data_IF_629952183754
#
_entry.id   IF_629952183754
#
_cell.length_a   1.000
_cell.length_b   1.000
_cell.length_c   1.000
_cell.angle_alpha   90.00
_cell.angle_beta   90.00
_cell.angle_gamma   90.00
#
_symmetry.space_group_name_H-M   'P 1'
#
loop_
_entity.id
_entity.type
_entity.pdbx_description
1 polymer ?
#
# COMPACT_ATOMS: atom_id res chain seq x y z
N UNK A 1 21.45 -18.17 18.50
CA UNK A 1 22.32 -19.50 17.74
C UNK A 1 21.75 -20.44 17.88
N UNK A 2 21.35 -21.19 16.86
CA UNK A 2 20.93 -22.19 16.33
C UNK A 2 20.25 -22.41 15.18
N UNK A 3 21.10 -21.74 13.73
CA UNK A 3 20.10 -21.72 12.57
C UNK A 3 20.36 -23.29 11.91
N UNK A 4 19.61 -23.77 11.10
CA UNK A 4 19.63 -24.95 10.74
C UNK A 4 20.40 -24.42 9.29
N UNK A 5 21.45 -24.74 8.38
CA UNK A 5 22.27 -24.64 7.57
C UNK A 5 21.00 -24.96 6.60
N UNK A 6 20.84 -23.98 5.12
CA UNK A 6 19.56 -23.77 4.47
C UNK A 6 20.44 -25.49 3.23
N UNK A 7 21.36 -25.58 3.36
CA UNK A 7 21.39 -26.92 2.51
C UNK A 7 20.86 -28.39 3.32
N UNK A 8 19.97 -28.52 4.09
CA UNK A 8 20.27 -29.54 5.28
C UNK A 8 18.53 -29.42 5.65
N UNK A 9 17.80 -28.82 4.87
CA UNK A 9 16.21 -28.42 5.08
C UNK A 9 15.75 -29.47 4.05
N UNK A 10 15.15 -30.29 4.58
CA UNK A 10 14.35 -31.57 3.38
C UNK A 10 15.03 -32.67 3.21
N UNK A 11 16.20 -32.94 4.21
CA UNK A 11 17.14 -34.00 3.88
C UNK A 11 16.35 -35.17 4.66
N UNK A 12 15.17 -35.68 4.98
CA UNK A 12 14.62 -36.64 5.39
C UNK A 12 15.48 -37.66 6.07
N UNK A 13 15.67 -36.60 7.38
CA UNK A 13 16.02 -37.47 8.73
C UNK A 13 14.98 -37.81 9.21
N UNK A 14 15.16 -39.28 9.80
CA UNK A 14 13.83 -40.11 10.45
C UNK A 14 13.68 -39.49 11.76
N UNK A 15 12.61 -38.54 11.67
CA UNK A 15 11.61 -38.32 13.17
C UNK A 15 10.68 -39.68 14.00
N UNK A 16 11.85 -40.12 15.16
CA UNK A 16 10.31 -40.38 16.00
C UNK A 16 9.54 -39.66 16.41
N UNK A 17 8.23 -39.89 15.81
CA UNK A 17 7.30 -39.68 16.87
C UNK A 17 7.11 -39.52 18.45
N UNK A 18 7.84 -38.69 19.13
CA UNK A 18 7.82 -38.86 21.30
C UNK A 18 6.31 -37.85 21.18
N UNK A 19 6.25 -37.92 22.60
CA UNK A 19 4.77 -36.79 23.09
C UNK A 19 5.20 -35.33 23.41
N UNK A 20 6.69 -35.23 23.01
CA UNK A 20 6.91 -33.70 22.55
C UNK A 20 6.65 -32.64 21.55
N UNK A 21 5.26 -32.14 21.44
CA UNK A 21 5.25 -30.80 20.56
C UNK A 21 6.48 -30.70 20.29
N UNK A 22 7.12 -29.96 19.12
CA UNK A 22 7.97 -29.42 18.93
C UNK A 22 7.28 -28.28 18.35
N UNK A 23 7.70 -27.01 19.18
CA UNK A 23 7.17 -25.61 18.46
C UNK A 23 8.37 -25.56 17.60
N UNK A 24 8.38 -25.60 16.39
CA UNK A 24 9.57 -24.76 15.57
C UNK A 24 9.19 -23.52 15.16
N UNK A 25 9.64 -22.77 16.04
CA UNK A 25 9.39 -21.10 15.37
C UNK A 25 11.01 -20.58 14.00
N UNK A 26 9.48 -20.35 12.95
CA UNK A 26 10.18 -20.53 11.64
C UNK A 26 10.30 -19.25 11.46
N UNK A 27 11.53 -18.28 11.40
CA UNK A 27 11.33 -16.62 10.98
C UNK A 27 10.76 -16.84 9.74
N UNK A 28 9.37 -16.18 9.60
CA UNK A 28 9.25 -15.47 8.58
C UNK A 28 9.92 -14.16 8.42
N UNK A 29 10.55 -14.16 7.08
CA UNK A 29 10.76 -12.75 6.70
C UNK A 29 9.45 -11.67 6.37
N UNK A 30 9.92 -10.86 7.33
CA UNK A 30 8.53 -9.94 7.05
C UNK A 30 8.68 -8.47 6.36
N UNK A 31 7.61 -8.42 5.57
CA UNK A 31 7.09 -7.86 4.45
C UNK A 31 7.36 -6.47 4.53
N UNK A 32 7.44 -5.27 3.61
CA UNK A 32 7.49 -4.03 4.36
C UNK A 32 5.90 -3.74 5.10
N UNK A 33 5.80 -2.66 5.82
CA UNK A 33 5.42 -2.59 6.46
C UNK A 33 4.82 -3.53 7.86
N UNK A 34 5.52 -4.43 7.87
CA UNK A 34 5.22 -5.17 9.06
C UNK A 34 5.99 -4.96 10.17
N UNK A 35 5.44 -4.55 11.62
CA UNK A 35 6.46 -4.71 12.72
C UNK A 35 7.53 -4.94 13.03
N UNK A 36 8.68 -4.71 13.20
CA UNK A 36 10.15 -5.52 13.54
C UNK A 36 10.45 -4.71 14.87
N UNK A 37 11.47 -5.36 15.54
CA UNK A 37 12.82 -5.18 16.62
C UNK A 37 14.02 -4.83 15.60
N UNK A 38 14.63 -5.44 14.85
CA UNK A 38 15.93 -5.44 14.21
C UNK A 38 15.42 -5.83 12.76
N UNK A 39 16.97 -5.25 11.99
CA UNK A 39 16.95 -5.56 10.38
C UNK A 39 16.63 -7.26 10.09
N UNK A 40 17.08 -7.98 10.95
CA UNK A 40 16.63 -9.85 10.98
C UNK A 40 15.46 -9.76 10.24
N UNK A 41 14.45 -9.02 10.56
CA UNK A 41 12.80 -9.13 10.53
C UNK A 41 12.67 -8.98 9.18
N UNK A 42 13.41 -8.25 8.36
CA UNK A 42 13.29 -7.26 7.39
C UNK A 42 14.12 -7.90 6.27
N UNK A 43 14.64 -9.13 6.38
CA UNK A 43 14.99 -9.28 5.28
C UNK A 43 14.35 -10.03 3.68
N UNK A 44 13.14 -9.53 3.58
CA UNK A 44 11.96 -10.17 2.62
C UNK A 44 13.12 -9.60 1.39
N UNK A 45 13.12 -8.56 1.23
CA UNK A 45 13.73 -7.43 0.12
C UNK A 45 14.85 -7.04 0.01
N UNK A 46 15.53 -6.62 -1.26
CA UNK A 46 16.88 -6.24 -0.59
C UNK A 46 16.19 -4.32 -0.41
N UNK A 47 17.43 -4.55 0.56
CA UNK A 47 17.75 -2.79 0.91
C UNK A 47 16.80 -2.72 2.14
N UNK A 48 15.90 -3.44 2.62
CA UNK A 48 14.89 -3.55 3.55
C UNK A 48 15.54 -3.46 5.02
N UNK A 49 15.39 -2.46 5.59
CA UNK A 49 15.60 -2.04 7.13
C UNK A 49 14.66 -2.10 8.05
N UNK A 50 14.53 -2.14 9.38
CA UNK A 50 13.87 -1.92 10.36
C UNK A 50 14.46 -0.81 11.04
N UNK A 51 13.19 0.17 10.66
CA UNK A 51 13.31 1.60 11.16
C UNK A 51 11.61 2.37 11.83
N UNK A 52 12.50 3.12 12.19
CA UNK A 52 11.24 4.07 12.47
C UNK A 52 9.91 4.45 11.43
N UNK A 53 8.82 4.86 11.44
CA UNK A 53 8.22 5.49 10.22
C UNK A 53 7.72 6.90 10.29
N UNK A 54 6.98 7.48 9.63
CA UNK A 54 6.59 9.11 9.74
C UNK A 54 5.89 9.54 11.36
N UNK A 55 5.19 7.86 11.62
CA UNK A 55 4.18 7.78 12.67
C UNK A 55 5.14 7.13 13.92
N UNK A 56 6.09 7.09 14.16
CA UNK A 56 6.95 6.72 15.27
C UNK A 56 6.76 4.94 15.32
N UNK A 57 6.12 4.16 14.62
CA UNK A 57 6.09 2.75 14.85
C UNK A 57 7.36 2.72 13.86
N UNK A 58 8.54 1.42 14.72
CA UNK A 58 9.00 0.58 13.78
C UNK A 58 8.97 -0.66 13.08
N UNK A 59 9.19 -0.38 12.02
CA UNK A 59 8.36 -1.27 10.91
C UNK A 59 9.50 -1.14 9.82
N UNK A 60 9.35 -2.27 9.41
CA UNK A 60 10.15 -2.73 7.55
C UNK A 60 9.73 -1.97 6.90
N UNK A 61 10.99 -1.40 6.16
CA UNK A 61 10.91 -0.42 5.68
C UNK A 61 12.01 -0.06 4.23
N UNK A 62 12.51 0.59 3.63
CA UNK A 62 13.42 0.64 2.61
C UNK A 62 14.54 1.68 2.50
N UNK A 63 15.57 1.36 2.45
CA UNK A 63 16.08 2.64 2.34
C UNK A 63 15.94 3.48 0.77
N UNK A 64 16.11 4.90 0.83
CA UNK A 64 15.69 5.71 -0.23
C UNK A 64 17.22 6.77 -0.06
N UNK A 65 17.16 7.32 -1.37
CA UNK A 65 18.33 8.43 -1.61
C UNK A 65 16.85 10.26 -1.53
N UNK A 66 17.41 10.74 -0.51
CA UNK A 66 16.67 11.81 -0.71
C UNK A 66 16.83 12.79 -1.67
N UNK A 67 17.83 12.59 -2.58
CA UNK A 67 17.84 13.53 -3.70
C UNK A 67 16.85 12.72 -4.91
N UNK A 68 16.93 11.92 -4.68
CA UNK A 68 16.19 11.16 -5.73
C UNK A 68 14.52 10.95 -5.34
N UNK A 69 14.09 11.10 -3.93
CA UNK A 69 13.48 10.50 -3.86
C UNK A 69 12.50 9.47 -4.41
N UNK A 70 13.48 8.33 -4.03
CA UNK A 70 12.79 6.83 -5.59
C UNK A 70 12.26 6.37 -4.12
N UNK A 71 11.16 6.54 -3.59
CA UNK A 71 10.34 5.45 -3.21
C UNK A 71 9.46 4.43 -3.91
N UNK A 72 9.03 2.97 -3.49
CA UNK A 72 8.58 1.93 -4.38
C UNK A 72 6.63 2.28 -4.57
N UNK A 73 6.29 3.35 -3.46
CA UNK A 73 5.02 3.68 -3.38
C UNK A 73 4.81 5.20 -4.47
N UNK A 74 5.87 5.53 -4.91
CA UNK A 74 5.71 6.61 -5.66
C UNK A 74 5.66 7.91 -4.87
N UNK A 75 4.18 8.48 -5.02
CA UNK A 75 3.92 9.82 -4.63
C UNK A 75 2.93 9.45 -3.50
N UNK A 76 2.87 8.38 -3.06
CA UNK A 76 1.94 7.95 -1.64
C UNK A 76 3.14 7.80 -0.62
N UNK A 77 4.31 7.72 -0.84
CA UNK A 77 5.59 7.85 0.11
C UNK A 77 6.49 9.14 0.27
N UNK A 78 7.25 9.10 1.27
CA UNK A 78 7.53 10.17 1.62
C UNK A 78 9.41 9.71 1.99
N UNK A 79 10.52 10.13 1.19
CA UNK A 79 11.60 9.67 1.38
C UNK A 79 12.06 10.87 2.62
N UNK A 80 12.94 10.35 3.65
CA UNK A 80 12.98 11.03 4.91
C UNK A 80 14.16 10.58 6.12
N UNK A 81 14.94 10.72 6.71
CA UNK A 81 15.20 10.20 8.08
C UNK A 81 14.44 10.21 9.24
N UNK A 82 13.74 9.60 9.55
CA UNK A 82 12.54 9.02 10.43
C UNK A 82 12.56 8.63 11.96
N UNK A 83 13.71 7.51 11.46
CA UNK A 83 14.79 7.26 12.82
C UNK A 83 16.54 8.13 13.25
N UNK A 84 15.87 8.71 14.12
CA UNK A 84 16.99 10.19 14.10
C UNK A 84 18.45 8.58 15.08
N UNK A 85 18.10 7.66 15.27
CA UNK A 85 19.05 6.73 16.12
C UNK A 85 20.08 6.49 15.03
N UNK A 86 19.29 5.91 13.72
CA UNK A 86 19.36 5.02 12.95
C UNK A 86 20.62 5.94 11.57
N UNK A 87 19.76 7.47 11.77
CA UNK A 87 20.13 8.33 10.90
C UNK A 87 20.81 8.26 9.09
N UNK A 88 19.71 7.41 8.87
CA UNK A 88 19.33 6.74 7.66
C UNK A 88 18.06 7.38 6.97
N UNK A 89 18.26 7.90 5.59
CA UNK A 89 16.98 8.11 4.87
C UNK A 89 16.13 6.83 4.55
N UNK A 90 14.95 6.92 5.24
CA UNK A 90 14.15 5.77 4.69
C UNK A 90 12.31 5.87 4.12
N UNK A 91 12.34 4.91 3.06
CA UNK A 91 10.45 5.77 3.19
C UNK A 91 9.98 5.04 4.26
N UNK A 92 8.61 6.48 4.18
CA UNK A 92 7.56 6.04 4.89
C UNK A 92 6.39 6.19 3.88
N UNK A 93 4.83 5.95 4.12
CA UNK A 93 4.03 5.89 3.72
C UNK A 93 3.18 7.70 4.42
N UNK A 94 2.79 8.71 3.25
CA UNK A 94 2.25 9.79 3.65
C UNK A 94 1.42 9.66 4.70
N UNK A 95 0.57 8.95 4.66
CA UNK A 95 -0.22 8.60 5.78
C UNK A 95 -0.08 8.61 7.35
N UNK A 96 1.32 8.16 7.46
CA UNK A 96 1.78 7.92 8.29
C UNK A 96 2.39 6.39 8.57
N UNK A 97 1.42 5.52 9.66
CA UNK A 97 1.59 3.96 9.54
C UNK A 97 1.25 3.46 8.36
N UNK A 98 1.54 2.16 8.35
CA UNK A 98 1.16 1.19 7.60
C UNK A 98 0.14 0.68 7.42
N UNK A 99 -0.62 1.12 7.81
CA UNK A 99 -1.98 0.78 8.26
C UNK A 99 -2.89 2.09 7.87
N UNK A 100 -3.98 2.24 6.93
CA UNK A 100 -5.00 3.00 6.49
C UNK A 100 -5.77 2.06 7.00
N UNK A 101 -7.31 3.15 7.05
CA UNK A 101 -8.63 2.27 7.24
C UNK A 101 -9.05 1.38 6.00
N UNK A 102 -8.32 1.59 5.06
CA UNK A 102 -8.34 0.52 3.82
C UNK A 102 -9.21 1.32 2.53
N UNK A 103 -9.63 2.56 2.98
CA UNK A 103 -10.52 3.40 2.44
C UNK A 103 -10.18 4.33 1.13
N UNK A 104 -10.39 4.26 0.08
CA UNK A 104 -10.04 5.07 -1.21
C UNK A 104 -8.52 5.04 -0.93
N UNK A 105 -8.19 6.78 -1.36
CA UNK A 105 -6.69 6.86 -1.07
C UNK A 105 -5.77 6.23 0.10
N UNK A 106 -5.74 5.27 0.92
CA UNK A 106 -5.35 5.13 1.63
C UNK A 106 -4.34 3.86 0.90
N UNK A 107 -2.54 4.38 1.41
CA UNK A 107 -2.12 3.12 0.66
C UNK A 107 -1.92 1.51 1.02
N UNK A 108 -1.90 0.50 0.06
CA UNK A 108 -2.11 -0.99 0.34
C UNK A 108 -0.71 -1.08 -0.54
N UNK A 109 -0.81 -2.42 -0.20
CA UNK A 109 0.42 -3.86 -0.45
C UNK A 109 -0.53 -4.45 -1.48
N UNK A 110 -1.57 -4.83 -0.73
CA UNK A 110 -2.80 -6.29 -1.29
C UNK A 110 -4.33 -5.95 -1.31
N UNK A 111 -4.75 -6.32 -1.98
CA UNK A 111 -6.16 -6.30 -2.08
C UNK A 111 -7.06 -6.59 -0.87
N UNK A 112 -6.22 -7.66 0.13
CA UNK A 112 -7.04 -7.77 1.54
C UNK A 112 -6.79 -6.66 2.39
N UNK A 113 -5.97 -5.61 1.90
CA UNK A 113 -5.97 -3.89 2.95
C UNK A 113 -7.13 -3.15 2.60
N UNK A 114 -8.14 -3.55 1.43
CA UNK A 114 -9.03 -2.84 0.62
C UNK A 114 -10.71 -3.52 1.00
N UNK A 115 -11.03 -3.34 2.23
CA UNK A 115 -12.73 -4.05 2.14
C UNK A 115 -12.84 -3.36 1.28
N UNK A 116 -14.05 -3.99 0.24
CA UNK A 116 -15.07 -3.60 -0.24
C UNK A 116 -13.93 -2.52 -1.80
N UNK A 117 -12.78 -3.07 -1.98
CA UNK A 117 -12.59 -2.37 -2.72
C UNK A 117 -11.49 -3.08 -3.74
N UNK A 118 -10.20 -2.59 -4.03
CA UNK A 118 -9.00 -3.23 -4.63
C UNK A 118 -8.19 -2.31 -4.50
N UNK A 119 -6.77 -3.03 -4.53
CA UNK A 119 -5.39 -1.99 -4.08
C UNK A 119 -5.09 -2.26 -5.95
N UNK A 120 -5.09 -0.50 -6.57
CA UNK A 120 -4.63 -0.34 -7.46
C UNK A 120 -3.09 0.31 -7.73
N UNK A 121 -2.51 0.11 -8.58
CA UNK A 121 -0.95 0.68 -9.15
C UNK A 121 -1.51 1.78 -9.92
N UNK A 122 -0.64 2.88 -9.72
CA UNK A 122 -0.01 4.06 -10.99
C UNK A 122 0.65 3.58 -11.44
N UNK A 123 0.83 3.14 -12.69
CA UNK A 123 1.72 2.85 -14.12
C UNK A 123 2.73 4.16 -13.93
N UNK A 124 2.57 5.52 -13.82
CA UNK A 124 3.65 6.70 -13.72
C UNK A 124 3.98 6.65 -12.53
N UNK A 125 2.97 7.35 -11.58
CA UNK A 125 3.74 7.36 -9.97
C UNK A 125 4.42 6.23 -9.33
N UNK A 126 4.07 5.05 -9.85
CA UNK A 126 4.43 3.85 -8.90
C UNK A 126 3.41 3.73 -7.81
N UNK A 127 2.90 4.70 -7.46
CA UNK A 127 1.75 4.86 -6.06
C UNK A 127 0.68 3.51 -6.60
N UNK A 128 0.79 3.11 -5.53
CA UNK A 128 -0.26 2.35 -4.54
C UNK A 128 -1.42 2.57 -3.37
N UNK A 129 -2.49 2.69 -4.14
CA UNK A 129 -3.79 3.00 -3.06
C UNK A 129 -4.99 2.31 -3.69
N UNK A 130 -6.02 2.04 -2.67
CA UNK A 130 -7.00 1.46 -2.14
C UNK A 130 -8.60 2.28 -3.11
N UNK A 131 -8.89 1.32 -3.51
CA UNK A 131 -10.50 1.56 -4.57
C UNK A 131 -11.24 1.21 -3.40
N UNK A 132 -12.16 2.36 -2.73
CA UNK A 132 -13.21 1.64 -2.15
C UNK A 132 -14.14 2.04 -2.67
N UNK A 133 -15.53 1.16 -3.30
CA UNK A 133 -16.66 1.05 -4.20
C UNK A 133 -17.75 1.33 -3.32
N UNK A 134 -17.51 1.61 -2.14
CA UNK A 134 -19.23 1.51 -1.25
C UNK A 134 -18.81 3.04 -0.86
N UNK A 135 -18.48 3.93 -1.36
CA UNK A 135 -18.03 5.52 -1.19
C UNK A 135 -19.18 5.86 -2.40
N UNK A 136 -20.56 5.88 -2.21
CA UNK A 136 -21.66 6.36 -3.30
C UNK A 136 -21.61 7.96 -3.70
N UNK A 137 -21.63 8.36 -4.86
CA UNK A 137 -21.89 9.32 -4.99
C UNK A 137 -23.20 9.64 -6.42
N UNK A 138 -23.30 11.29 -6.62
CA UNK A 138 -23.93 11.19 -7.72
C UNK A 138 -23.84 12.15 -8.82
N UNK A 139 -24.20 11.71 -9.89
CA UNK A 139 -24.82 13.19 -11.09
C UNK A 139 -25.20 13.62 -11.37
N UNK A 140 -25.05 15.14 -11.31
CA UNK A 140 -26.49 15.50 -12.14
C UNK A 140 -26.63 15.14 -13.45
N UNK A 141 -28.15 15.15 -14.01
CA UNK A 141 -28.46 14.00 -15.45
C UNK A 141 -28.07 14.84 -16.26
N UNK A 142 -27.24 15.95 -16.27
CA UNK A 142 -26.50 16.53 -17.39
C UNK A 142 -25.40 16.04 -17.86
N UNK A 143 -25.09 15.03 -17.19
CA UNK A 143 -23.53 14.22 -16.95
C UNK A 143 -23.74 12.91 -16.91
N UNK A 144 -24.90 11.86 -17.54
CA UNK A 144 -24.83 10.69 -17.27
C UNK A 144 -23.64 10.12 -17.69
N UNK A 145 -23.08 8.72 -16.44
CA UNK A 145 -21.72 8.28 -16.68
C UNK A 145 -20.85 8.86 -16.21
N UNK A 146 -20.88 10.07 -15.87
CA UNK A 146 -19.67 10.17 -14.85
C UNK A 146 -19.46 12.11 -14.89
N UNK A 147 -18.91 12.26 -13.47
CA UNK A 147 -18.85 13.75 -13.06
C UNK A 147 -17.67 14.10 -12.21
N UNK A 148 -17.32 15.40 -12.13
CA UNK A 148 -16.67 15.85 -11.41
C UNK A 148 -17.11 16.35 -9.40
N UNK A 149 -16.87 15.54 -8.56
CA UNK A 149 -16.60 15.94 -7.36
C UNK A 149 -18.40 16.10 -6.65
N UNK A 150 -19.36 15.07 -7.69
CA UNK A 150 -19.93 14.52 -7.50
C UNK A 150 -20.91 14.28 -6.12
N UNK A 151 -20.18 14.79 -4.86
CA UNK A 151 -20.50 14.34 -3.12
C UNK A 151 -19.30 13.47 -3.24
N UNK A 152 -18.47 13.34 -3.74
CA UNK A 152 -17.02 12.85 -3.11
C UNK A 152 -15.87 13.10 -2.73
N UNK A 153 -15.50 12.46 -1.38
CA UNK A 153 -14.74 13.57 -0.66
C UNK A 153 -13.04 13.57 -1.67
N UNK A 154 -12.51 14.49 -1.22
CA UNK A 154 -11.52 14.88 -1.66
C UNK A 154 -10.31 13.87 -1.36
N UNK A 155 -9.61 13.81 -2.30
CA UNK A 155 -8.33 12.90 -1.80
C UNK A 155 -7.27 13.30 -0.92
N UNK A 156 -6.44 12.98 -0.15
CA UNK A 156 -5.46 13.48 0.81
C UNK A 156 -4.36 14.38 -0.25
N UNK A 157 -4.48 14.32 -1.16
CA UNK A 157 -3.44 15.40 -2.11
C UNK A 157 -4.30 16.70 -2.61
N UNK A 158 -5.78 16.61 -2.37
CA UNK A 158 -6.44 17.76 -2.21
C UNK A 158 -6.85 17.72 -3.32
N UNK A 159 -7.12 16.85 -4.34
CA UNK A 159 -7.81 16.54 -5.78
C UNK A 159 -9.35 16.19 -5.68
N UNK A 160 -9.80 16.68 -6.25
CA UNK A 160 -11.55 16.19 -6.65
C UNK A 160 -11.52 14.68 -7.50
N UNK A 161 -12.32 14.02 -6.40
CA UNK A 161 -12.58 12.22 -7.41
C UNK A 161 -13.63 12.55 -8.36
N UNK A 162 -13.17 11.55 -9.26
CA UNK A 162 -14.36 11.30 -10.60
C UNK A 162 -15.82 10.51 -9.55
N UNK A 163 -16.73 11.10 -9.87
CA UNK A 163 -17.58 10.08 -9.53
C UNK A 163 -18.11 9.35 -11.01
N UNK A 164 -18.19 7.78 -11.05
CA UNK A 164 -18.62 7.09 -12.26
C UNK A 164 -19.64 6.16 -11.69
N UNK A 165 -20.58 6.07 -13.02
CA UNK A 165 -21.70 5.25 -12.69
C UNK A 165 -20.94 3.49 -12.61
N UNK A 166 -21.29 3.04 -11.68
CA UNK A 166 -20.96 1.43 -10.66
C UNK A 166 -21.30 0.61 -12.07
N UNK A 167 -20.73 -0.05 -13.26
CA UNK A 167 -20.87 -1.24 -13.83
C UNK A 167 -21.48 -2.38 -12.83
N UNK A 168 -22.70 -2.39 -13.21
CA UNK A 168 -23.28 -3.65 -12.23
C UNK A 168 -24.24 -4.11 -13.30
N UNK A 169 -23.74 -4.89 -14.42
CA UNK A 169 -24.92 -5.21 -15.89
C UNK A 169 -25.90 -6.41 -15.49
N UNK A 170 -26.26 -6.70 -13.98
CA UNK A 170 -27.74 -7.16 -13.64
C UNK A 170 -28.45 -6.69 -12.88
N UNK A 171 -29.41 -5.64 -13.41
CA UNK A 171 -30.60 -5.44 -13.08
C UNK A 171 -30.82 -4.80 -11.93
N UNK A 172 -29.56 -3.82 -11.13
CA UNK A 172 -30.01 -3.04 -9.89
C UNK A 172 -29.94 -1.83 -10.35
N UNK A 173 -29.83 -1.01 -9.34
CA UNK A 173 -29.86 0.15 -9.45
C UNK A 173 -28.52 1.11 -10.05
N UNK A 174 -28.46 1.78 -10.71
CA UNK A 174 -26.98 2.59 -11.03
C UNK A 174 -27.17 3.12 -10.09
N UNK A 175 -25.41 2.79 -9.24
CA UNK A 175 -24.76 3.61 -8.06
C UNK A 175 -23.79 4.07 -8.24
N UNK A 176 -23.88 5.55 -8.32
CA UNK A 176 -22.53 5.76 -8.99
C UNK A 176 -21.56 5.69 -7.63
N UNK A 177 -20.24 5.20 -8.07
CA UNK A 177 -19.11 5.17 -6.73
C UNK A 177 -18.15 5.89 -6.99
N UNK A 178 -17.24 6.33 -6.03
CA UNK A 178 -16.16 7.42 -6.28
C UNK A 178 -15.03 6.86 -6.37
N UNK A 179 -14.32 7.23 -7.40
CA UNK A 179 -13.17 6.52 -8.07
C UNK A 179 -11.99 7.81 -7.91
N UNK A 180 -10.87 7.45 -7.87
CA UNK A 180 -9.83 8.77 -7.69
C UNK A 180 -9.18 8.95 -9.04
N UNK A 181 -8.95 10.35 -8.49
CA UNK A 181 -9.09 11.35 -9.34
C UNK A 181 -8.20 11.09 -10.95
N UNK A 182 -8.55 11.15 -11.69
CA UNK A 182 -8.55 11.32 -13.14
C UNK A 182 -7.18 12.65 -13.76
N UNK A 183 -5.92 11.92 -13.73
CA UNK A 183 -4.54 12.89 -13.97
C UNK A 183 -4.45 12.64 -15.53
N UNK A 184 -4.11 13.38 -16.38
CA UNK A 184 -4.07 13.32 -17.87
C UNK A 184 -3.36 14.38 -18.58
N UNK A 185 -2.41 14.34 -19.25
CA UNK A 185 -1.53 15.47 -20.01
C UNK A 185 -2.12 15.43 -21.15
N UNK A 186 -2.75 16.16 -22.13
CA UNK A 186 -3.70 15.63 -23.18
C UNK A 186 -2.92 14.88 -24.01
N UNK A 187 -4.02 13.59 -24.49
CA UNK A 187 -3.88 12.40 -25.59
C UNK A 187 -3.32 11.32 -24.60
N UNK A 188 -2.54 11.27 -23.59
CA UNK A 188 -2.74 10.13 -22.72
C UNK A 188 -3.34 9.33 -22.25
N UNK A 189 -3.48 7.56 -22.08
CA UNK A 189 -4.72 7.29 -21.19
C UNK A 189 -4.69 8.10 -19.72
N UNK A 190 -5.90 8.35 -19.28
CA UNK A 190 -6.60 8.97 -18.23
C UNK A 190 -6.26 8.07 -16.75
N UNK A 191 -5.52 8.71 -15.79
CA UNK A 191 -4.47 8.02 -14.69
C UNK A 191 -5.26 8.42 -13.57
N UNK A 192 -5.83 7.53 -13.08
CA UNK A 192 -5.71 7.32 -11.46
C UNK A 192 -5.00 7.44 -10.19
N UNK A 193 -5.07 8.87 -9.29
CA UNK A 193 -4.47 9.09 -8.76
C UNK A 193 -4.58 9.95 -7.40
N UNK A 194 -3.90 9.68 -6.35
CA UNK A 194 -4.43 10.11 -5.10
C UNK A 194 -3.87 11.29 -4.60
N UNK A 195 -2.74 11.52 -5.07
CA UNK A 195 -1.45 12.83 -4.80
C UNK A 195 -1.36 13.43 -6.49
N UNK A 196 -1.00 14.69 -6.11
CA UNK A 196 -0.97 15.57 -7.46
C UNK A 196 0.42 15.23 -8.17
N UNK A 197 -0.04 15.11 -9.64
CA UNK A 197 1.66 14.18 -10.43
C UNK A 197 2.75 16.01 -9.97
N UNK A 198 3.97 15.73 -9.66
CA UNK A 198 5.12 16.57 -9.70
C UNK A 198 5.28 16.93 -10.81
#
# INVERSE_FOLDING_TARGET
PNCVPDDRIGDGQDYQCGPMLLHFSVCVQRDFCSPCESDNDCLAVPNQICALNLAGDKICTVLCDPDLAACPWGNASVCGVWDEELGLPTCSHRFGACQGEGLGCDPCTTDDECPGGYCVRNSFSGERHCLDKRVVCSCPETEPFSCLGGGCPLTPGNLEMKCLDGLDYVDTVIEFVCDSPQTGIGGARERQSCWPVR
#
